data_IF_459328771320
#
_entry.id   IF_459328771320
#
_cell.length_a   1.000
_cell.length_b   1.000
_cell.length_c   1.000
_cell.angle_alpha   90.00
_cell.angle_beta   90.00
_cell.angle_gamma   90.00
#
_symmetry.space_group_name_H-M   'P 1'
#
loop_
_entity.id
_entity.type
_entity.pdbx_description
1 polymer ?
#
# COMPACT_ATOMS: atom_id res chain seq x y z
N UNK A 1 -25.24 1.70 28.77
CA UNK A 1 -24.75 2.84 28.03
C UNK A 1 -24.06 1.88 26.98
N UNK A 2 -24.37 2.16 25.79
CA UNK A 2 -23.61 1.84 24.86
C UNK A 2 -22.77 2.84 23.96
N UNK A 3 -21.88 3.04 24.06
CA UNK A 3 -20.90 4.27 23.17
C UNK A 3 -20.90 4.06 21.97
N UNK A 4 -21.71 4.72 20.79
CA UNK A 4 -21.68 4.28 19.31
C UNK A 4 -20.15 4.30 18.63
N UNK A 5 -19.66 3.25 18.18
CA UNK A 5 -18.73 3.24 17.19
C UNK A 5 -19.12 3.30 15.73
N UNK A 6 -18.70 4.54 15.41
CA UNK A 6 -19.05 4.81 13.62
C UNK A 6 -18.20 3.74 13.07
N UNK A 7 -19.09 3.34 12.03
CA UNK A 7 -18.29 1.98 11.10
C UNK A 7 -17.35 2.76 10.02
N UNK A 8 -16.13 2.77 10.33
CA UNK A 8 -15.20 2.71 9.43
C UNK A 8 -15.01 1.34 8.54
N UNK A 9 -15.00 0.93 7.63
CA UNK A 9 -14.74 -0.27 7.23
C UNK A 9 -13.67 -1.24 7.65
N UNK A 10 -13.04 -2.24 8.43
CA UNK A 10 -12.20 -2.80 9.08
C UNK A 10 -12.08 -3.94 8.46
N UNK A 11 -10.67 -4.41 7.06
CA UNK A 11 -10.28 -5.19 6.70
C UNK A 11 -9.60 -6.21 7.85
N UNK A 12 -10.03 -7.57 8.31
CA UNK A 12 -9.75 -7.72 9.53
C UNK A 12 -9.11 -9.47 9.11
N UNK A 13 -7.81 -9.53 9.63
CA UNK A 13 -7.09 -10.88 9.22
C UNK A 13 -7.38 -11.68 10.53
N UNK A 14 -7.76 -13.31 10.73
CA UNK A 14 -7.91 -14.11 11.51
C UNK A 14 -6.41 -14.62 11.56
N UNK A 15 -5.66 -14.96 12.29
CA UNK A 15 -4.56 -15.68 13.08
C UNK A 15 -4.93 -17.51 12.89
N UNK A 16 -4.66 -18.40 11.79
CA UNK A 16 -5.08 -19.39 11.95
C UNK A 16 -5.28 -20.66 13.04
N UNK A 17 -4.42 -19.79 13.77
CA UNK A 17 -3.81 -21.01 15.29
C UNK A 17 -4.54 -20.49 16.93
N UNK A 18 -3.87 -18.96 16.78
CA UNK A 18 -3.74 -17.99 17.93
C UNK A 18 -4.41 -17.04 18.63
N UNK A 19 -5.62 -16.83 17.66
CA UNK A 19 -6.46 -15.72 18.25
C UNK A 19 -5.84 -14.31 18.36
N UNK A 20 -4.60 -13.88 17.58
CA UNK A 20 -4.90 -12.38 17.28
C UNK A 20 -5.01 -12.25 16.39
N UNK A 21 -6.03 -11.00 16.55
CA UNK A 21 -5.94 -10.30 15.03
C UNK A 21 -5.37 -9.19 14.30
N UNK A 22 -4.86 -9.06 13.86
CA UNK A 22 -3.86 -8.19 13.40
C UNK A 22 -4.81 -6.78 12.65
N UNK A 23 -4.81 -5.54 13.01
CA UNK A 23 -6.08 -4.69 12.23
C UNK A 23 -4.77 -4.10 11.20
N UNK A 24 -4.80 -4.47 10.18
CA UNK A 24 -4.13 -3.44 9.13
C UNK A 24 -4.41 -2.35 8.15
N UNK A 25 -5.66 -2.24 7.95
CA UNK A 25 -6.53 -1.17 7.50
C UNK A 25 -7.11 -0.19 8.09
N UNK A 26 -7.04 0.74 8.01
CA UNK A 26 -8.17 1.91 8.97
C UNK A 26 -8.74 2.89 8.40
N UNK A 27 -9.12 2.46 6.62
CA UNK A 27 -9.40 3.64 6.02
C UNK A 27 -10.03 2.26 5.30
N UNK A 28 -11.34 2.80 4.63
CA UNK A 28 -12.01 2.17 3.40
C UNK A 28 -11.58 2.68 1.99
N UNK A 29 -10.72 1.30 1.37
CA UNK A 29 -9.99 1.69 0.00
C UNK A 29 -8.73 1.62 0.15
N UNK A 30 -8.49 1.34 1.18
CA UNK A 30 -6.64 0.25 1.24
C UNK A 30 -6.73 -0.77 0.85
N UNK A 31 -6.67 -1.66 -0.10
CA UNK A 31 -6.67 -2.65 -0.15
C UNK A 31 -5.00 -3.81 0.24
N UNK A 32 -5.12 -3.78 0.93
CA UNK A 32 -3.57 -4.65 1.73
C UNK A 32 -3.17 -6.00 0.63
N UNK A 33 -2.28 -5.82 0.36
CA UNK A 33 -1.53 -6.88 -0.61
C UNK A 33 -0.11 -8.13 0.27
N UNK A 34 -0.41 -9.10 0.35
CA UNK A 34 0.73 -9.72 0.95
C UNK A 34 2.04 -9.96 0.17
N UNK A 35 3.27 -10.21 1.07
CA UNK A 35 4.40 -10.33 -0.01
C UNK A 35 4.59 -12.05 -0.59
N UNK A 36 4.80 -11.72 -1.43
CA UNK A 36 5.22 -13.40 -1.78
C UNK A 36 5.47 -14.31 -1.14
N UNK A 37 6.69 -13.83 -0.11
CA UNK A 37 6.85 -15.23 1.18
C UNK A 37 6.16 -15.22 2.37
N UNK A 38 4.78 -14.64 2.56
CA UNK A 38 4.22 -14.25 3.55
C UNK A 38 4.69 -13.37 4.74
N UNK A 39 5.64 -12.66 4.78
CA UNK A 39 6.20 -11.69 5.75
C UNK A 39 5.71 -10.43 5.95
N UNK A 40 5.28 -9.59 4.79
CA UNK A 40 4.89 -8.58 5.19
C UNK A 40 3.81 -8.63 4.62
N UNK A 41 2.44 -7.75 5.02
CA UNK A 41 1.52 -6.83 4.19
C UNK A 41 1.80 -5.73 3.93
N UNK A 42 1.92 -4.92 2.83
CA UNK A 42 1.72 -3.76 2.44
C UNK A 42 0.69 -3.19 2.15
N UNK A 43 0.67 -1.80 2.27
CA UNK A 43 -0.86 -1.19 2.29
C UNK A 43 -0.29 0.43 2.25
N UNK A 44 -1.71 1.02 1.23
CA UNK A 44 -1.20 2.65 1.31
C UNK A 44 -2.16 3.12 2.05
N UNK A 45 -1.70 4.38 2.78
CA UNK A 45 -1.88 5.43 3.64
C UNK A 45 -2.22 6.98 3.55
N UNK A 46 -2.82 7.29 3.62
CA UNK A 46 -3.02 9.25 3.44
C UNK A 46 -3.98 9.27 2.64
N UNK A 47 -4.92 8.58 2.28
CA UNK A 47 -5.96 9.07 1.40
C UNK A 47 -6.92 10.63 1.89
N UNK A 48 -7.19 11.45 0.48
CA UNK A 48 -6.81 11.44 -0.73
C UNK A 48 -5.43 11.58 -1.06
N UNK A 49 -4.56 12.47 -0.05
CA UNK A 49 -3.44 13.17 -0.85
C UNK A 49 -2.56 13.70 0.40
N UNK A 50 -0.98 13.31 1.10
CA UNK A 50 -0.67 12.46 0.04
C UNK A 50 -0.74 11.21 0.93
N UNK A 51 -0.91 10.30 -0.32
CA UNK A 51 -0.84 8.63 -0.04
C UNK A 51 0.59 8.24 -0.37
N UNK A 52 1.22 7.69 0.85
CA UNK A 52 2.24 6.87 0.78
C UNK A 52 2.19 4.99 1.18
N UNK A 53 2.82 4.41 0.99
CA UNK A 53 3.52 2.93 0.81
C UNK A 53 3.80 2.71 1.88
N UNK A 54 3.30 1.81 2.99
CA UNK A 54 3.73 0.90 4.23
C UNK A 54 3.82 -0.62 4.22
N UNK A 55 4.91 -1.03 5.14
CA UNK A 55 4.66 -2.64 5.35
C UNK A 55 4.36 -2.90 6.59
N UNK A 56 4.01 -3.34 7.02
CA UNK A 56 3.92 -4.42 8.60
C UNK A 56 4.23 -5.89 8.62
N UNK A 57 5.71 -5.92 9.11
CA UNK A 57 6.11 -7.58 8.79
C UNK A 57 4.63 -8.34 9.94
N UNK A 58 4.22 -9.66 9.59
CA UNK A 58 3.52 -10.28 10.00
C UNK A 58 3.47 -10.91 11.79
N UNK A 59 5.09 -10.61 11.92
CA UNK A 59 5.17 -11.09 13.29
C UNK A 59 5.43 -10.41 14.52
N UNK A 60 5.40 -9.26 14.41
CA UNK A 60 6.08 -7.93 15.09
C UNK A 60 5.37 -6.94 15.18
N UNK A 61 4.76 -6.67 13.87
CA UNK A 61 3.19 -5.75 13.90
C UNK A 61 4.15 -4.61 13.42
N UNK A 62 5.45 -3.96 13.41
CA UNK A 62 5.90 -2.92 13.33
C UNK A 62 5.63 -1.96 11.83
N UNK A 63 5.13 -1.04 11.99
CA UNK A 63 5.06 -0.64 10.28
C UNK A 63 6.11 0.40 9.93
N UNK A 64 6.35 0.47 8.83
CA UNK A 64 7.65 1.04 8.11
C UNK A 64 7.07 1.33 6.71
N UNK A 65 7.71 2.78 6.77
CA UNK A 65 7.48 3.47 5.12
C UNK A 65 7.93 2.78 4.34
N UNK A 66 7.49 2.70 2.93
CA UNK A 66 8.56 2.26 1.83
C UNK A 66 8.57 3.47 0.81
N UNK A 67 7.54 4.05 0.68
CA UNK A 67 7.10 4.90 -0.48
C UNK A 67 6.65 6.44 -0.27
N UNK A 68 7.53 7.65 0.10
CA UNK A 68 6.62 8.96 0.30
C UNK A 68 5.43 9.68 -0.18
N UNK A 69 5.47 8.80 -1.70
CA UNK A 69 4.33 9.29 -2.21
C UNK A 69 3.87 8.48 -3.82
N UNK A 70 2.72 7.78 -3.72
CA UNK A 70 2.22 7.19 -4.67
C UNK A 70 0.82 7.98 -6.01
N UNK A 71 0.70 7.69 -6.57
CA UNK A 71 -0.68 8.28 -7.34
C UNK A 71 -1.98 7.44 -6.71
N UNK A 72 -2.84 8.52 -5.94
CA UNK A 72 -3.97 8.25 -5.26
C UNK A 72 -5.19 7.72 -5.93
N UNK A 73 -5.30 8.10 -7.19
CA UNK A 73 -6.09 7.82 -8.53
C UNK A 73 -5.72 5.95 -9.24
N UNK A 74 -4.97 5.45 -8.63
CA UNK A 74 -4.57 4.27 -9.49
C UNK A 74 -4.04 3.11 -8.28
N UNK A 75 -4.05 2.13 -9.13
CA UNK A 75 -3.82 0.96 -8.42
C UNK A 75 -2.12 0.39 -8.30
N UNK A 76 -1.88 -0.12 -7.19
CA UNK A 76 -0.33 -0.77 -7.06
C UNK A 76 -0.59 -2.46 -7.10
N UNK A 77 0.26 -3.04 -7.06
CA UNK A 77 0.83 -4.60 -6.70
C UNK A 77 1.92 -4.77 -6.43
N UNK A 78 1.83 -5.83 -5.49
CA UNK A 78 3.19 -6.39 -5.06
C UNK A 78 3.11 -7.73 -6.00
N UNK A 79 4.73 -7.43 -6.27
CA UNK A 79 5.24 -8.91 -7.80
C UNK A 79 6.39 -9.07 -6.91
N UNK A 80 7.08 -10.37 -7.81
CA UNK A 80 7.95 -11.25 -6.88
C UNK A 80 9.24 -10.27 -6.65
N UNK A 81 9.15 -9.09 -8.06
CA UNK A 81 10.44 -8.05 -7.89
C UNK A 81 10.53 -7.18 -6.84
N UNK A 82 9.15 -7.00 -6.78
CA UNK A 82 9.22 -5.41 -5.71
C UNK A 82 7.27 -4.97 -6.40
N UNK A 83 7.45 -3.46 -5.65
CA UNK A 83 5.76 -3.18 -5.58
C UNK A 83 6.18 -2.33 -6.75
N UNK A 84 5.00 -2.48 -7.69
CA UNK A 84 4.88 -1.89 -9.24
C UNK A 84 3.43 -0.71 -9.04
N UNK A 85 3.51 0.41 -9.08
CA UNK A 85 3.20 1.71 -8.57
C UNK A 85 2.92 2.49 -9.78
N UNK A 86 2.15 3.67 -9.84
CA UNK A 86 2.29 5.02 -10.68
C UNK A 86 2.36 5.96 -9.11
N UNK A 87 3.53 6.83 -9.65
CA UNK A 87 4.51 8.09 -8.82
C UNK A 87 2.77 9.11 -8.93
N UNK A 88 3.16 9.54 -7.57
CA UNK A 88 1.77 10.74 -7.83
C UNK A 88 2.14 12.17 -9.13
N UNK A 89 1.39 12.13 -9.65
CA UNK A 89 1.17 13.04 -11.23
C UNK A 89 1.81 14.70 -10.70
N UNK A 90 2.21 14.97 -11.61
CA UNK A 90 3.08 16.61 -11.24
C UNK A 90 1.45 17.44 -11.80
N UNK A 91 1.92 18.86 -11.98
CA UNK A 91 1.37 19.85 -12.08
C UNK A 91 0.85 19.80 -13.09
N UNK A 92 1.24 18.47 -14.18
CA UNK A 92 0.40 18.19 -15.56
C UNK A 92 -0.55 17.34 -15.92
N UNK A 93 -0.35 16.91 -14.56
CA UNK A 93 -1.50 15.62 -14.78
C UNK A 93 -0.62 14.18 -14.87
N UNK A 94 0.89 14.71 -14.86
CA UNK A 94 1.30 13.19 -15.45
C UNK A 94 2.13 12.59 -14.56
N UNK A 95 2.28 10.88 -14.74
CA UNK A 95 2.15 9.80 -13.93
C UNK A 95 3.06 8.57 -14.91
N UNK A 96 3.96 7.94 -13.95
CA UNK A 96 4.56 6.90 -14.92
C UNK A 96 4.37 5.88 -14.11
N UNK A 97 4.70 4.38 -14.89
CA UNK A 97 4.67 3.50 -14.33
C UNK A 97 6.54 2.70 -13.16
N UNK A 98 6.10 2.77 -12.25
CA UNK A 98 7.40 2.85 -11.44
C UNK A 98 7.69 1.25 -10.81
N UNK A 99 8.38 0.34 -10.71
CA UNK A 99 9.12 -0.53 -9.55
C UNK A 99 9.90 -0.22 -8.22
N UNK A 100 9.09 -0.36 -7.23
CA UNK A 100 10.41 -0.51 -6.20
C UNK A 100 10.89 -1.62 -5.85
N UNK A 101 12.19 -1.94 -6.53
CA UNK A 101 12.50 -3.27 -5.85
C UNK A 101 12.86 -3.69 -4.60
N UNK A 102 12.45 -4.69 -4.12
CA UNK A 102 12.48 -5.31 -2.75
C UNK A 102 14.00 -5.28 -2.32
N UNK A 103 14.28 -6.14 -3.35
CA UNK A 103 16.14 -6.30 -2.91
C UNK A 103 17.29 -5.27 -2.59
N UNK A 104 16.73 -4.23 -3.40
CA UNK A 104 17.83 -3.00 -2.87
C UNK A 104 17.31 -1.89 -2.85
N UNK A 105 15.66 -1.81 -2.20
CA UNK A 105 15.30 -0.43 -1.84
C UNK A 105 15.43 0.83 -3.33
N UNK A 106 15.71 0.08 -4.13
CA UNK A 106 15.90 1.36 -5.33
C UNK A 106 14.71 1.67 -6.23
N UNK A 107 13.98 2.59 -6.75
CA UNK A 107 12.76 2.78 -7.49
C UNK A 107 13.17 3.21 -9.07
N UNK A 108 12.59 2.06 -9.94
CA UNK A 108 13.00 2.04 -11.10
C UNK A 108 11.85 2.74 -12.00
N UNK A 109 12.32 3.40 -12.87
CA UNK A 109 10.88 3.76 -14.10
C UNK A 109 10.95 2.83 -15.22
N UNK A 110 9.65 2.00 -15.55
CA UNK A 110 9.75 0.87 -16.38
C UNK A 110 9.00 1.41 -17.54
N UNK A 111 7.95 2.67 -17.40
CA UNK A 111 7.23 3.18 -18.49
C UNK A 111 6.73 4.53 -18.23
N UNK A 112 6.81 5.72 -19.50
CA UNK A 112 6.54 7.02 -18.99
C UNK A 112 4.91 6.83 -19.79
N UNK A 113 3.76 6.81 -19.41
CA UNK A 113 2.52 7.14 -20.30
C UNK A 113 2.54 8.71 -20.80
N UNK A 114 2.11 8.04 -22.08
CA UNK A 114 2.09 9.80 -22.97
C UNK A 114 0.82 9.58 -23.38
N UNK A 115 0.00 10.76 -23.08
CA UNK A 115 -1.21 10.82 -23.08
C UNK A 115 -1.11 11.64 -24.66
N UNK A 116 -1.75 11.23 -25.60
CA UNK A 116 -1.91 11.54 -26.85
C UNK A 116 -3.51 12.34 -26.95
N UNK A 117 -2.98 13.68 -27.06
CA UNK A 117 -4.14 14.52 -26.77
C UNK A 117 -5.20 14.28 -28.39
#
# INVERSE_FOLDING_TARGET
MATAVTGVYQDWKMRSTDGGAIQVTRNSGDVPQESPDGKFVYYSKGWPLPVSMWKIPVEDGKETKVLDSVNPSTLWTVGSKGIYFFKAADDKGRSDLRLYELATAKTKKLLAERRVS
#
